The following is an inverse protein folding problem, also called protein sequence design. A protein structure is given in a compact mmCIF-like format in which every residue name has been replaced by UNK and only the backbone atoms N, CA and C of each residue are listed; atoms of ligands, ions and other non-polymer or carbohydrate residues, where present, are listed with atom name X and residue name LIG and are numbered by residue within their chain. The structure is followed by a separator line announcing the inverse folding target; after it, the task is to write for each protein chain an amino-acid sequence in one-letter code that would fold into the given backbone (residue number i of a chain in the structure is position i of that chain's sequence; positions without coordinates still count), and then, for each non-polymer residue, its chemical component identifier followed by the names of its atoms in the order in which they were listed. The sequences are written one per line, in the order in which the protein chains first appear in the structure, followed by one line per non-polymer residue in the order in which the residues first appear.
data_IF_459370802286
#
_entry.id   IF_459370802286
#
_cell.length_a   1.000
_cell.length_b   1.000
_cell.length_c   1.000
_cell.angle_alpha   90.00
_cell.angle_beta   90.00
_cell.angle_gamma   90.00
#
_symmetry.space_group_name_H-M   'P 1'
#
loop_
_entity.id
_entity.type
_entity.pdbx_description
1 polymer ?
#
# COMPACT_ATOMS: atom_id res chain seq x y z
N UNK A 1 12.67 12.12 -17.87
CA UNK A 1 11.55 12.23 -16.68
C UNK A 1 10.38 13.13 -17.32
N UNK A 2 10.36 13.67 -18.68
CA UNK A 2 9.75 14.69 -18.88
C UNK A 2 7.94 13.84 -19.13
N UNK A 3 8.17 12.33 -19.22
CA UNK A 3 7.11 11.72 -19.42
C UNK A 3 6.62 10.68 -18.57
N UNK A 4 7.26 10.87 -17.36
CA UNK A 4 7.24 10.29 -16.01
C UNK A 4 5.77 10.10 -15.51
N UNK A 5 5.14 11.42 -15.37
CA UNK A 5 3.83 11.60 -14.70
C UNK A 5 2.89 10.99 -15.45
N UNK A 6 2.43 11.30 -16.78
CA UNK A 6 2.00 10.51 -17.59
C UNK A 6 1.61 9.20 -17.17
N UNK A 7 2.91 8.18 -17.08
CA UNK A 7 3.27 6.87 -16.74
C UNK A 7 3.15 6.73 -15.53
N UNK A 8 3.43 7.57 -14.48
CA UNK A 8 3.05 7.31 -13.14
C UNK A 8 1.29 7.46 -13.14
N UNK A 9 0.76 8.05 -13.55
CA UNK A 9 -0.80 8.67 -13.74
C UNK A 9 -1.50 6.66 -14.39
N UNK A 10 -0.81 6.73 -15.20
CA UNK A 10 -1.34 4.98 -15.48
C UNK A 10 -0.91 3.59 -14.89
N UNK A 11 0.20 3.75 -14.05
CA UNK A 11 0.64 2.88 -13.02
C UNK A 11 -0.06 3.00 -11.71
N UNK A 12 -0.72 4.26 -11.63
CA UNK A 12 -1.39 4.61 -10.26
C UNK A 12 -2.80 4.19 -10.74
N UNK A 13 -3.72 4.08 -11.95
CA UNK A 13 -4.96 3.61 -12.10
C UNK A 13 -4.82 2.02 -12.64
N UNK A 14 -4.12 1.61 -13.12
CA UNK A 14 -4.15 0.01 -13.31
C UNK A 14 -3.66 -0.59 -11.82
N UNK A 15 -3.09 -0.29 -10.74
CA UNK A 15 -2.76 -0.55 -9.83
C UNK A 15 -4.07 -0.52 -8.56
N UNK A 16 -4.71 0.65 -8.71
CA UNK A 16 -5.82 1.15 -7.88
C UNK A 16 -6.79 -0.57 -8.61
N UNK A 17 -7.18 -0.65 -9.93
CA UNK A 17 -7.84 -1.74 -10.17
C UNK A 17 -7.54 -3.02 -9.82
N UNK A 18 -6.31 -3.41 -9.55
CA UNK A 18 -5.97 -4.36 -9.85
C UNK A 18 -6.21 -4.69 -7.78
N UNK A 19 -6.23 -3.79 -7.15
CA UNK A 19 -6.03 -4.12 -5.85
C UNK A 19 -7.99 -4.59 -5.73
N UNK A 20 -8.42 -3.87 -6.64
CA UNK A 20 -10.15 -4.03 -6.42
C UNK A 20 -10.37 -5.39 -6.61
N UNK A 21 -9.64 -6.34 -7.47
CA UNK A 21 -9.68 -7.65 -7.29
C UNK A 21 -9.36 -8.46 -6.53
N UNK A 22 -10.71 -9.66 -5.81
CA UNK A 22 -10.63 -10.57 -5.41
C UNK A 22 -10.73 -11.99 -5.80
N UNK A 23 -9.95 -13.25 -5.68
CA UNK A 23 -8.46 -12.98 -5.02
C UNK A 23 -8.18 -12.00 -5.62
N UNK A 24 -6.57 -11.75 -5.14
CA UNK A 24 -5.59 -10.65 -5.84
C UNK A 24 -4.83 -11.05 -6.86
N UNK A 25 -4.80 -10.20 -7.96
CA UNK A 25 -3.92 -11.13 -9.10
C UNK A 25 -2.66 -10.69 -9.09
N UNK A 26 -1.78 -9.89 -8.26
CA UNK A 26 -0.89 -9.71 -7.52
C UNK A 26 -0.05 -10.36 -7.11
N UNK A 27 -0.84 -11.01 -5.42
CA UNK A 27 -0.21 -11.77 -4.73
C UNK A 27 0.48 -10.71 -3.82
N UNK A 28 1.07 -11.67 -2.31
CA UNK A 28 1.77 -10.71 -1.38
C UNK A 28 3.24 -10.83 -1.75
N UNK A 29 3.78 -12.19 -2.60
CA UNK A 29 5.36 -11.62 -2.90
C UNK A 29 5.50 -11.07 -4.19
N UNK A 30 4.80 -10.72 -5.06
CA UNK A 30 5.06 -9.81 -6.42
C UNK A 30 4.72 -7.97 -5.72
N UNK A 31 3.80 -8.26 -4.29
CA UNK A 31 3.50 -6.95 -3.69
C UNK A 31 4.41 -6.29 -2.93
N UNK A 32 5.78 -7.00 -2.22
CA UNK A 32 6.68 -7.26 -1.73
C UNK A 32 7.69 -6.38 -3.14
N UNK A 33 7.80 -7.46 -3.73
CA UNK A 33 8.88 -6.59 -4.76
C UNK A 33 8.89 -5.55 -5.29
N UNK A 34 7.32 -5.02 -5.33
CA UNK A 34 6.96 -4.01 -5.91
C UNK A 34 7.37 -2.87 -4.97
N UNK A 35 7.30 -3.26 -3.41
CA UNK A 35 7.81 -1.57 -2.44
C UNK A 35 9.29 -2.01 -2.26
N UNK A 36 9.74 -3.24 -2.74
CA UNK A 36 11.58 -2.55 -2.61
C UNK A 36 11.83 -2.28 -4.05
N UNK A 37 11.13 -2.37 -5.03
CA UNK A 37 11.23 -1.66 -5.73
C UNK A 37 11.29 0.11 -5.50
N UNK A 38 10.26 0.18 -5.23
CA UNK A 38 10.08 1.66 -5.12
C UNK A 38 10.76 1.97 -4.23
N UNK A 39 10.69 1.54 -2.66
CA UNK A 39 12.05 2.21 -1.86
C UNK A 39 13.64 1.94 -2.49
N UNK A 40 13.78 0.96 -3.17
CA UNK A 40 15.15 0.93 -3.94
C UNK A 40 15.44 2.25 -4.82
N UNK A 41 14.05 2.52 -5.73
CA UNK A 41 14.10 3.97 -6.61
C UNK A 41 13.96 4.95 -5.88
N UNK A 42 14.13 5.43 -4.58
CA UNK A 42 14.03 6.38 -3.88
C UNK A 42 15.74 6.23 -3.24
N UNK A 43 16.21 5.49 -2.41
CA UNK A 43 17.23 5.47 -2.59
C UNK A 43 18.54 5.31 -3.32
N UNK A 44 18.43 5.10 -4.48
CA UNK A 44 19.03 5.36 -5.64
C UNK A 44 19.19 6.54 -5.99
N UNK A 45 18.23 7.66 -5.96
CA UNK A 45 18.04 8.84 -6.60
C UNK A 45 18.48 9.83 -5.87
N UNK A 46 19.17 9.35 -4.30
CA UNK A 46 19.88 10.31 -3.71
C UNK A 46 20.90 10.91 -4.21
N UNK A 47 21.21 12.48 -3.81
CA UNK A 47 22.44 13.10 -4.16
C UNK A 47 23.45 12.51 -3.38
N UNK A 48 24.50 11.86 -3.90
CA UNK A 48 25.93 11.49 -3.27
C UNK A 48 26.84 12.43 -2.16
N UNK A 49 26.37 13.47 -2.97
CA UNK A 49 26.97 14.71 -2.04
C UNK A 49 26.93 15.79 -1.64
N UNK A 50 25.50 15.72 -1.26
CA UNK A 50 24.73 16.85 -0.58
C UNK A 50 24.82 16.46 0.83
N UNK A 51 25.43 17.67 1.43
CA UNK A 51 25.46 17.53 3.00
C UNK A 51 24.62 17.88 4.02
N UNK A 52 23.13 18.30 3.02
CA UNK A 52 21.87 18.79 3.70
C UNK A 52 21.21 17.73 3.50
N UNK A 53 20.35 16.83 4.82
CA UNK A 53 19.28 16.01 4.51
C UNK A 53 18.03 16.85 3.75
N UNK A 54 18.18 17.99 3.63
CA UNK A 54 17.01 18.72 2.80
C UNK A 54 17.13 18.89 1.02
N UNK A 55 18.34 18.26 0.95
CA UNK A 55 18.95 18.20 -0.57
C UNK A 55 18.17 17.12 -1.57
N UNK A 56 16.70 17.33 -2.01
CA UNK A 56 16.14 16.53 -2.51
C UNK A 56 16.42 16.46 -4.25
N UNK A 57 17.22 15.46 -4.56
CA UNK A 57 16.50 15.31 -6.21
C UNK A 57 15.21 15.42 -7.11
N UNK A 58 14.82 15.97 -8.21
CA UNK A 58 13.42 16.21 -8.38
C UNK A 58 13.43 14.55 -9.02
N UNK A 59 14.26 13.71 -9.43
CA UNK A 59 14.05 11.96 -9.45
C UNK A 59 13.66 11.48 -7.80
N UNK A 60 14.51 11.88 -7.09
CA UNK A 60 13.87 11.20 -5.48
C UNK A 60 12.87 11.74 -5.26
N UNK A 61 12.50 12.66 -5.48
CA UNK A 61 11.16 13.55 -5.00
C UNK A 61 9.85 12.51 -5.99
N UNK A 62 10.02 12.82 -7.11
CA UNK A 62 8.90 11.48 -8.29
C UNK A 62 9.28 10.49 -7.43
N UNK A 63 10.15 9.69 -7.74
CA UNK A 63 10.19 8.17 -6.78
C UNK A 63 9.56 8.10 -5.34
N UNK A 64 9.84 9.09 -4.82
CA UNK A 64 8.74 8.94 -3.26
C UNK A 64 7.56 9.73 -3.16
N UNK A 65 6.94 9.91 -4.08
CA UNK A 65 5.94 10.44 -4.71
C UNK A 65 4.81 9.48 -4.90
N UNK A 66 5.60 8.89 -6.25
CA UNK A 66 4.73 7.24 -6.65
C UNK A 66 4.84 6.29 -5.85
N UNK A 67 6.02 6.06 -4.84
CA UNK A 67 5.67 4.84 -3.80
C UNK A 67 4.84 5.14 -2.69
N UNK A 68 4.59 6.39 -2.35
CA UNK A 68 3.82 7.08 -1.33
C UNK A 68 2.09 6.85 -1.99
N UNK A 69 2.04 6.92 -3.38
CA UNK A 69 0.47 6.84 -3.63
C UNK A 69 0.57 5.39 -4.38
N UNK A 70 1.29 4.66 -4.39
CA UNK A 70 1.12 3.18 -4.24
C UNK A 70 0.88 2.66 -2.80
N UNK A 71 1.37 3.14 -1.99
CA UNK A 71 1.27 2.80 -0.67
C UNK A 71 0.12 3.50 -0.04
N UNK A 72 -0.46 4.89 -0.45
CA UNK A 72 -1.72 5.50 -0.04
C UNK A 72 -2.80 4.10 -0.55
N UNK A 73 -2.66 3.59 -1.67
CA UNK A 73 -3.80 3.09 -2.38
C UNK A 73 -3.69 1.80 -1.90
N UNK A 74 -2.51 0.77 -1.53
CA UNK A 74 -2.67 -0.26 -0.29
C UNK A 74 -3.51 -0.06 0.97
N UNK A 75 -2.99 1.17 1.39
CA UNK A 75 -3.87 1.54 3.01
C UNK A 75 -4.91 1.66 2.68
N UNK A 76 -5.74 2.40 1.81
CA UNK A 76 -7.29 2.66 1.50
C UNK A 76 -8.19 1.38 1.28
N UNK A 77 -7.40 0.19 0.26
CA UNK A 77 -7.81 -1.06 0.05
C UNK A 77 -8.09 -1.69 1.58
N UNK A 78 -6.65 -1.80 2.28
CA UNK A 78 -6.76 -2.50 3.62
C UNK A 78 -7.70 -1.91 4.90
N UNK A 79 -7.78 -0.39 4.75
CA UNK A 79 -8.99 0.05 5.65
C UNK A 79 -10.25 -0.32 4.80
N UNK A 80 -10.62 -0.68 3.37
CA UNK A 80 -12.25 -0.50 2.74
C UNK A 80 -12.31 -2.65 3.70
N UNK A 81 -11.48 -3.56 3.37
CA UNK A 81 -11.69 -4.60 3.94
C UNK A 81 -11.54 -4.55 5.66
N UNK A 82 -11.04 -4.21 6.46
CA UNK A 82 -11.50 -3.59 7.87
C UNK A 82 -12.89 -3.50 7.88
N UNK A 83 -13.34 -2.12 7.42
CA UNK A 83 -14.61 -2.14 7.45
C UNK A 83 -15.92 -3.04 7.25
N UNK A 84 -15.25 -3.51 5.95
CA UNK A 84 -16.09 -4.67 5.57
C UNK A 84 -16.11 -5.74 6.74
N UNK A 85 -15.04 -6.13 7.16
CA UNK A 85 -15.18 -7.36 8.48
C UNK A 85 -15.79 -6.83 9.65
N UNK A 86 -15.66 -5.56 10.00
CA UNK A 86 -16.02 -4.82 10.86
C UNK A 86 -17.84 -4.69 11.01
N UNK A 87 -18.65 -5.01 9.40
CA UNK A 87 -19.75 -4.53 9.42
C UNK A 87 -20.28 -6.13 9.46
N UNK A 88 -19.72 -7.06 8.75
CA UNK A 88 -20.07 -8.41 9.15
C UNK A 88 -20.41 -9.31 10.42
N UNK A 89 -19.18 -8.80 11.32
CA UNK A 89 -19.82 -9.07 13.14
C UNK A 89 -20.74 -8.29 13.42
N UNK A 90 -20.68 -7.27 13.50
CA UNK A 90 -22.06 -6.62 13.75
C UNK A 90 -23.15 -7.19 13.40
N UNK A 91 -23.52 -8.01 12.20
CA UNK A 91 -24.78 -8.76 11.66
C UNK A 91 -24.77 -9.68 12.24
N UNK A 92 -24.29 -10.32 12.76
CA UNK A 92 -24.27 -11.51 13.90
C UNK A 92 -24.93 -11.49 14.81
N UNK A 93 -26.25 -12.02 15.56
CA UNK A 93 -26.90 -12.03 16.76
C UNK A 93 -26.53 -12.20 17.77
N UNK A 94 -25.10 -12.68 18.04
CA UNK A 94 -24.94 -13.39 19.44
C UNK A 94 -23.98 -12.88 20.24
N UNK A 95 -23.16 -11.75 19.59
CA UNK A 95 -21.49 -10.44 19.95
C UNK A 95 -22.48 -9.28 20.65
N UNK A 96 -23.33 -8.94 21.25
CA UNK A 96 -23.80 -7.63 21.38
C UNK A 96 -23.38 -6.84 23.21
N UNK A 97 -22.00 -7.73 23.72
CA UNK A 97 -21.29 -7.28 24.72
C UNK A 97 -19.83 -7.14 24.55
N UNK A 98 -19.64 -5.92 24.36
CA UNK A 98 -18.15 -5.16 24.96
C UNK A 98 -17.09 -5.36 24.21
N UNK A 99 -17.48 -5.82 22.62
CA UNK A 99 -16.04 -6.09 21.40
C UNK A 99 -16.03 -5.43 20.54
N UNK A 100 -16.29 -3.81 20.28
CA UNK A 100 -15.92 -3.30 19.70
C UNK A 100 -14.75 -3.39 18.65
N UNK A 101 -13.81 -4.26 18.87
CA UNK A 101 -12.55 -4.67 18.30
C UNK A 101 -12.57 -5.37 17.39
N UNK A 102 -11.99 -5.55 16.03
CA UNK A 102 -12.09 -6.48 15.03
C UNK A 102 -10.71 -7.71 15.31
N UNK A 103 -11.08 -8.95 15.45
CA UNK A 103 -10.21 -9.89 15.91
C UNK A 103 -9.16 -10.21 14.61
N UNK A 104 -8.09 -10.20 14.62
CA UNK A 104 -6.96 -10.39 13.86
C UNK A 104 -7.34 -11.75 12.98
N UNK A 105 -7.51 -13.05 13.53
CA UNK A 105 -7.91 -14.03 13.47
C UNK A 105 -9.17 -13.95 11.90
N UNK A 106 -9.88 -13.12 12.24
CA UNK A 106 -11.19 -13.18 11.20
C UNK A 106 -10.96 -12.02 9.84
N UNK A 107 -9.17 -11.57 9.86
CA UNK A 107 -9.10 -11.17 9.11
C UNK A 107 -9.11 -11.81 7.85
N UNK A 108 -10.10 -11.22 6.41
CA UNK A 108 -9.79 -11.51 4.96
C UNK A 108 -9.09 -12.01 4.93
N UNK A 109 -8.97 -13.24 3.88
CA UNK A 109 -7.44 -13.76 2.76
C UNK A 109 -6.77 -12.60 2.13
N UNK A 110 -7.68 -11.64 2.16
CA UNK A 110 -6.97 -10.58 0.74
C UNK A 110 -6.30 -9.48 1.42
N UNK A 111 -6.84 -9.08 2.58
CA UNK A 111 -6.34 -8.16 3.70
C UNK A 111 -5.13 -8.88 4.17
N UNK A 112 -4.87 -10.14 4.42
CA UNK A 112 -3.62 -10.98 5.25
C UNK A 112 -3.10 -10.95 3.44
N UNK A 113 -2.87 -11.16 2.37
CA UNK A 113 -2.40 -11.25 1.31
C UNK A 113 -1.77 -9.24 1.45
N UNK A 114 -2.28 -8.18 1.46
CA UNK A 114 -1.81 -6.90 1.20
C UNK A 114 -0.95 -6.64 2.20
N UNK A 115 -1.59 -6.96 3.86
CA UNK A 115 -0.96 -6.28 5.12
C UNK A 115 0.64 -6.27 5.22
N UNK A 116 1.42 -7.88 4.60
CA UNK A 116 3.41 -7.76 4.61
C UNK A 116 3.63 -6.84 3.61
N UNK A 117 3.06 -6.24 3.02
CA UNK A 117 3.54 -5.28 1.96
C UNK A 117 3.20 -3.64 2.45
N UNK A 118 2.34 -3.24 3.06
CA UNK A 118 2.01 -2.26 4.22
C UNK A 118 2.58 -2.18 5.16
N UNK A 119 3.57 -3.13 5.82
CA UNK A 119 4.26 -3.28 6.97
C UNK A 119 5.82 -2.56 6.52
N UNK A 120 6.02 -3.35 5.38
CA UNK A 120 7.52 -3.23 4.90
C UNK A 120 7.86 -1.98 4.50
N UNK A 121 6.42 -0.81 4.02
CA UNK A 121 6.77 -0.01 3.26
C UNK A 121 6.68 1.31 4.24
N UNK A 122 6.14 0.75 6.13
CA UNK A 122 5.82 1.30 6.86
C UNK A 122 7.10 1.00 8.04
N UNK A 123 7.90 0.11 7.97
CA UNK A 123 9.22 0.37 8.43
C UNK A 123 9.94 1.03 8.58
#
# INVERSE_FOLDING_TARGET
METFPAVAEKVLKEFQVLLQHSPSPIGSTRMLQLMTINMFAVHNSQLKDCFSEECRSVIQEQAAALGLAMFSLLVCRCTYLLKESAKAQLSSPEDQDDQDDIKVSSFVPDLKELLPSVKVWSD
#
